data_IF_126654747790
#
_entry.id   IF_126654747790
#
_cell.length_a   1.000
_cell.length_b   1.000
_cell.length_c   1.000
_cell.angle_alpha   90.00
_cell.angle_beta   90.00
_cell.angle_gamma   90.00
#
_symmetry.space_group_name_H-M   'P 1'
#
loop_
_entity.id
_entity.type
_entity.pdbx_description
1 polymer ?
#
# COMPACT_ATOMS: atom_id res chain seq x y z
N UNK A 1 23.55 -6.05 28.07
CA UNK A 1 22.22 -5.52 28.16
C UNK A 1 22.35 -3.98 28.19
N UNK A 2 22.58 -3.51 27.04
CA UNK A 2 22.64 -1.63 27.41
C UNK A 2 21.51 -0.97 27.01
N UNK A 3 20.97 -0.99 27.90
CA UNK A 3 19.60 -0.04 28.01
C UNK A 3 19.41 1.66 26.80
N UNK A 4 18.61 1.18 25.81
CA UNK A 4 18.49 2.74 25.02
C UNK A 4 17.61 3.52 25.94
N UNK A 5 17.95 4.76 25.72
CA UNK A 5 17.92 6.08 26.29
C UNK A 5 16.36 6.40 26.11
N UNK A 6 15.51 5.47 25.38
CA UNK A 6 14.06 5.36 25.24
C UNK A 6 13.38 4.44 25.91
N UNK A 7 13.92 3.79 26.22
CA UNK A 7 13.08 2.55 27.46
C UNK A 7 13.10 1.38 26.66
N UNK A 8 13.17 1.40 25.04
CA UNK A 8 12.94 0.13 23.96
C UNK A 8 14.08 -0.55 24.55
N UNK A 9 13.75 -2.17 24.72
CA UNK A 9 14.92 -3.48 24.44
C UNK A 9 14.68 -4.29 23.01
N UNK A 10 15.79 -4.66 23.10
CA UNK A 10 15.64 -5.25 21.36
C UNK A 10 16.12 -6.67 21.93
N UNK A 11 14.82 -7.12 21.28
CA UNK A 11 13.86 -8.45 21.69
C UNK A 11 15.16 -9.31 21.07
N UNK A 12 16.07 -10.00 21.38
CA UNK A 12 16.87 -11.08 20.43
C UNK A 12 16.73 -12.48 21.59
N UNK A 13 16.45 -13.24 20.60
CA UNK A 13 16.14 -15.11 21.52
C UNK A 13 14.83 -14.93 22.66
N UNK A 14 14.40 -14.26 22.57
CA UNK A 14 12.89 -14.31 23.71
C UNK A 14 11.96 -15.15 23.00
N UNK A 15 11.72 -15.77 24.03
CA UNK A 15 10.31 -16.51 24.03
C UNK A 15 9.19 -16.06 23.83
N UNK A 16 8.15 -16.62 22.96
CA UNK A 16 6.75 -15.74 22.87
C UNK A 16 5.99 -15.58 23.98
N UNK A 17 5.75 -16.74 24.46
CA UNK A 17 5.34 -17.06 26.05
C UNK A 17 5.77 -16.17 27.60
N UNK A 18 7.65 -16.04 26.99
CA UNK A 18 7.97 -15.33 28.41
C UNK A 18 7.62 -13.78 27.92
N UNK A 19 7.04 -13.07 26.95
CA UNK A 19 7.12 -11.76 26.55
C UNK A 19 6.08 -11.10 27.48
N UNK A 20 6.19 -9.96 27.80
CA UNK A 20 5.37 -8.75 29.12
C UNK A 20 3.89 -8.46 27.87
N UNK A 21 3.29 -8.64 28.85
CA UNK A 21 1.79 -7.46 28.29
C UNK A 21 2.47 -6.19 27.71
N UNK A 22 3.22 -5.32 28.13
CA UNK A 22 3.95 -4.19 27.82
C UNK A 22 5.11 -4.70 26.18
N UNK A 23 5.91 -5.49 26.53
CA UNK A 23 6.42 -6.23 25.37
C UNK A 23 5.94 -6.67 24.42
N UNK A 24 4.43 -7.03 24.16
CA UNK A 24 3.77 -7.31 23.71
C UNK A 24 2.98 -6.37 22.45
N UNK A 25 2.63 -5.47 23.52
CA UNK A 25 2.55 -4.31 22.72
C UNK A 25 2.90 -3.39 22.18
N UNK A 26 4.53 -2.85 22.37
CA UNK A 26 5.51 -2.61 21.87
C UNK A 26 5.93 -3.25 20.26
N UNK A 27 5.43 -4.57 20.22
CA UNK A 27 6.15 -5.16 18.88
C UNK A 27 4.91 -4.75 17.98
N UNK A 28 3.70 -4.84 18.34
CA UNK A 28 2.33 -4.93 18.03
C UNK A 28 2.54 -3.15 17.63
N UNK A 29 2.23 -2.63 18.34
CA UNK A 29 1.85 -1.07 18.11
C UNK A 29 3.16 -0.34 17.19
N UNK A 30 3.31 -0.44 15.84
CA UNK A 30 4.12 0.07 14.60
C UNK A 30 3.42 1.37 14.18
N UNK A 31 2.22 1.91 14.10
CA UNK A 31 1.62 2.70 13.52
C UNK A 31 2.74 4.25 13.92
N UNK A 32 3.38 4.85 13.09
CA UNK A 32 4.20 5.87 12.89
C UNK A 32 3.28 6.92 13.02
N UNK A 33 2.02 6.96 12.29
CA UNK A 33 0.58 7.89 12.26
C UNK A 33 0.37 8.57 13.76
N UNK A 34 0.07 10.24 13.82
CA UNK A 34 -0.61 10.54 15.33
C UNK A 34 0.47 10.82 16.25
N UNK A 35 1.98 11.26 15.57
CA UNK A 35 2.20 12.19 16.21
C UNK A 35 1.56 13.45 16.23
N UNK A 36 1.65 13.99 17.25
CA UNK A 36 0.64 15.32 17.44
C UNK A 36 1.37 16.67 16.20
N UNK A 37 2.62 16.87 16.48
CA UNK A 37 3.52 17.38 15.92
C UNK A 37 3.31 17.15 14.13
N UNK A 38 3.49 15.85 13.77
CA UNK A 38 3.45 15.31 12.41
C UNK A 38 1.83 16.00 11.80
N UNK A 39 0.85 15.45 12.73
CA UNK A 39 -0.38 15.83 12.74
C UNK A 39 -0.43 17.21 12.18
N UNK A 40 -0.15 17.94 13.11
CA UNK A 40 -0.12 19.84 13.39
C UNK A 40 0.10 20.54 12.18
N UNK A 41 1.92 19.44 11.69
CA UNK A 41 2.54 20.09 10.67
C UNK A 41 2.00 19.87 9.33
N UNK A 42 1.41 18.78 8.94
CA UNK A 42 0.68 18.68 7.74
C UNK A 42 -0.88 18.69 7.69
N UNK A 43 -1.28 19.13 8.96
CA UNK A 43 -2.34 19.91 8.07
C UNK A 43 -2.61 21.13 8.56
N UNK A 44 -1.92 22.61 8.80
CA UNK A 44 -0.55 23.41 8.31
C UNK A 44 -0.77 23.45 6.80
N UNK A 45 0.61 22.60 6.09
CA UNK A 45 0.93 22.29 5.14
C UNK A 45 -0.62 21.97 3.75
N UNK A 46 -1.43 21.41 3.89
CA UNK A 46 -2.60 20.77 3.41
C UNK A 46 -3.39 22.19 3.35
N UNK A 47 -3.84 22.59 4.41
CA UNK A 47 -4.31 24.10 4.26
C UNK A 47 -3.71 24.93 3.25
N UNK A 48 -2.73 25.21 4.04
CA UNK A 48 -1.31 26.48 2.78
C UNK A 48 -1.64 25.89 1.18
N UNK A 49 -1.73 24.87 0.95
CA UNK A 49 -2.04 24.51 -0.71
C UNK A 49 -3.53 24.49 -0.88
N UNK A 50 -4.31 24.29 0.07
CA UNK A 50 -5.86 24.35 -0.24
C UNK A 50 -6.52 25.70 -0.90
N UNK A 51 -5.54 26.89 0.30
CA UNK A 51 -5.36 28.50 0.30
C UNK A 51 -5.01 29.04 -0.90
N UNK A 52 -3.63 28.42 -0.75
CA UNK A 52 -2.81 29.35 -2.13
C UNK A 52 -2.58 28.63 -3.39
N UNK A 53 -2.98 27.30 -3.48
CA UNK A 53 -2.60 26.66 -4.94
C UNK A 53 -0.93 26.66 -5.05
N UNK A 54 -0.85 26.72 -6.54
CA UNK A 54 0.17 26.53 -6.88
C UNK A 54 1.52 26.93 -5.96
N UNK A 55 1.27 28.66 -5.76
CA UNK A 55 2.38 29.25 -4.93
C UNK A 55 2.58 28.53 -3.33
N UNK A 56 1.89 28.19 -2.67
CA UNK A 56 2.51 26.96 -1.51
C UNK A 56 3.60 26.48 -2.13
N UNK A 57 3.07 25.43 -3.01
CA UNK A 57 3.55 24.09 -3.63
C UNK A 57 5.24 24.42 -4.20
N UNK A 58 5.47 26.00 -4.63
CA UNK A 58 6.71 26.79 -5.27
C UNK A 58 7.49 27.16 -3.82
N UNK A 59 6.66 27.57 -3.00
CA UNK A 59 7.29 27.93 -1.48
C UNK A 59 8.03 26.75 -0.68
N UNK A 60 7.06 25.24 -0.89
CA UNK A 60 7.78 24.22 -0.50
C UNK A 60 8.26 23.76 -0.71
N UNK A 61 8.96 23.58 -2.10
CA UNK A 61 9.98 23.37 -3.04
C UNK A 61 11.38 24.00 -2.55
N UNK A 62 10.81 24.85 -2.40
CA UNK A 62 12.54 26.13 -1.92
C UNK A 62 12.86 25.77 -0.53
N UNK A 63 11.79 25.54 0.29
CA UNK A 63 11.81 25.16 1.65
C UNK A 63 12.16 23.60 2.27
N UNK A 64 11.67 23.00 1.84
CA UNK A 64 11.49 21.70 1.79
C UNK A 64 13.17 20.83 0.99
N UNK A 65 12.84 21.17 -0.52
CA UNK A 65 13.33 20.40 -1.31
C UNK A 65 14.72 21.19 -1.31
N UNK A 66 15.08 22.54 -1.04
CA UNK A 66 15.96 23.45 -1.41
C UNK A 66 16.37 23.68 -2.75
N UNK A 67 15.04 23.66 -3.76
CA UNK A 67 15.09 24.56 -4.81
C UNK A 67 14.12 25.10 -5.41
N UNK A 68 14.52 26.32 -6.49
CA UNK A 68 13.89 26.77 -6.98
C UNK A 68 13.10 26.66 -8.11
N UNK A 69 11.82 26.14 -8.44
CA UNK A 69 11.58 25.98 -9.43
C UNK A 69 10.46 27.02 -10.01
N UNK A 70 10.72 26.93 -11.50
CA UNK A 70 9.32 28.13 -11.87
C UNK A 70 7.87 27.10 -12.55
N UNK A 71 8.02 25.93 -12.40
CA UNK A 71 7.23 24.90 -13.15
C UNK A 71 6.84 24.00 -12.56
N UNK A 72 5.11 23.46 -12.23
CA UNK A 72 4.92 22.07 -11.37
C UNK A 72 5.56 21.04 -12.20
N UNK A 73 4.78 21.42 -13.66
CA UNK A 73 4.79 20.30 -14.26
C UNK A 73 6.15 20.15 -15.02
N UNK A 74 6.69 18.96 -15.43
CA UNK A 74 7.90 18.14 -15.80
C UNK A 74 7.14 18.31 -17.24
N UNK A 75 8.13 18.63 -18.23
CA UNK A 75 7.65 18.57 -19.90
C UNK A 75 8.24 17.38 -20.32
N UNK A 76 7.57 16.63 -21.03
CA UNK A 76 7.68 15.26 -21.46
C UNK A 76 8.88 14.78 -22.45
N UNK A 77 9.41 16.04 -23.14
CA UNK A 77 10.56 16.14 -23.56
C UNK A 77 11.81 15.41 -22.45
N UNK A 78 11.75 16.00 -20.83
CA UNK A 78 12.22 15.52 -20.04
C UNK A 78 12.19 13.60 -19.61
N UNK A 79 10.85 13.93 -19.92
CA UNK A 79 11.17 12.06 -19.36
C UNK A 79 11.95 11.24 -20.76
N UNK A 80 12.26 11.43 -21.93
CA UNK A 80 12.50 11.04 -22.93
C UNK A 80 13.69 11.28 -22.90
N UNK A 81 14.36 12.04 -22.62
CA UNK A 81 15.77 12.08 -22.34
C UNK A 81 16.16 11.73 -21.11
N UNK A 82 15.34 11.44 -20.12
CA UNK A 82 15.63 10.54 -18.77
C UNK A 82 15.60 9.10 -19.45
N UNK A 83 14.90 8.57 -20.25
CA UNK A 83 14.85 7.10 -20.79
C UNK A 83 16.26 6.70 -21.42
N UNK A 84 16.02 7.90 -22.31
CA UNK A 84 17.51 7.61 -23.60
C UNK A 84 19.03 7.47 -22.59
N UNK A 85 19.02 8.08 -21.40
CA UNK A 85 20.02 8.12 -20.59
C UNK A 85 20.11 7.03 -19.84
N UNK A 86 19.46 6.40 -19.39
CA UNK A 86 19.74 4.84 -18.18
C UNK A 86 20.31 3.77 -19.30
N UNK A 87 20.87 2.70 -18.12
CA UNK A 87 21.39 1.37 -18.88
C UNK A 87 20.23 0.77 -19.37
N UNK A 88 20.74 -0.07 -20.65
CA UNK A 88 19.45 -1.05 -21.17
C UNK A 88 19.48 -1.98 -20.43
N UNK A 89 20.54 -2.49 -19.48
CA UNK A 89 20.23 -3.31 -18.30
C UNK A 89 18.89 -3.56 -17.57
N UNK A 90 19.11 -1.71 -17.47
CA UNK A 90 17.67 -1.13 -16.12
C UNK A 90 16.33 -0.60 -16.65
N UNK A 91 17.07 -0.73 -17.89
CA UNK A 91 15.43 -0.63 -18.74
C UNK A 91 14.66 -2.01 -19.29
N UNK A 92 15.50 -2.68 -19.59
CA UNK A 92 15.22 -4.04 -19.44
C UNK A 92 14.40 -5.02 -18.44
N UNK A 93 14.95 -4.71 -17.34
CA UNK A 93 14.54 -5.16 -15.82
C UNK A 93 13.57 -4.39 -15.56
N UNK A 94 12.99 -3.40 -15.97
CA UNK A 94 11.90 -2.34 -15.98
C UNK A 94 11.25 -2.76 -17.07
N UNK A 95 11.01 -2.87 -17.95
CA UNK A 95 9.75 -3.43 -18.98
C UNK A 95 9.69 -4.89 -18.65
N UNK A 96 10.34 -5.70 -18.31
CA UNK A 96 10.09 -7.04 -17.86
C UNK A 96 9.23 -7.21 -16.32
N UNK A 97 9.39 -6.36 -15.32
CA UNK A 97 8.88 -6.00 -13.98
C UNK A 97 7.23 -5.75 -14.59
N UNK A 98 7.41 -4.81 -16.03
CA UNK A 98 5.82 -4.42 -16.41
C UNK A 98 5.33 -5.49 -16.79
N UNK A 99 5.75 -6.31 -17.62
CA UNK A 99 5.28 -7.25 -18.44
C UNK A 99 4.94 -8.14 -16.99
N UNK A 100 4.91 -8.25 -16.37
CA UNK A 100 5.16 -9.40 -15.01
C UNK A 100 3.67 -8.65 -14.40
N UNK A 101 3.59 -6.97 -14.24
CA UNK A 101 2.74 -6.82 -13.46
C UNK A 101 1.59 -6.82 -14.16
N UNK A 102 1.23 -6.34 -15.59
CA UNK A 102 0.11 -6.37 -16.60
C UNK A 102 -0.28 -7.62 -16.08
N UNK A 103 0.18 -8.74 -16.72
CA UNK A 103 -0.07 -10.10 -16.41
C UNK A 103 -0.93 -10.17 -15.38
N UNK A 104 0.12 -10.41 -14.11
CA UNK A 104 -0.94 -10.56 -12.91
C UNK A 104 -2.01 -9.64 -12.67
N UNK A 105 -1.86 -8.59 -13.31
CA UNK A 105 -3.22 -7.75 -12.75
C UNK A 105 -4.48 -8.05 -13.85
N UNK A 106 -4.09 -8.33 -14.99
CA UNK A 106 -5.02 -9.13 -15.94
C UNK A 106 -5.57 -10.25 -15.46
N UNK A 107 -5.01 -10.57 -14.72
CA UNK A 107 -6.04 -12.13 -14.19
C UNK A 107 -6.62 -12.10 -13.04
N UNK A 108 -6.69 -10.40 -12.32
CA UNK A 108 -7.33 -10.12 -11.26
C UNK A 108 -8.03 -9.34 -11.76
N UNK A 109 -8.72 -8.47 -12.99
CA UNK A 109 -9.34 -8.41 -13.29
C UNK A 109 -11.01 -8.58 -13.09
N UNK A 110 -11.73 -7.86 -12.67
CA UNK A 110 -12.95 -8.55 -12.10
C UNK A 110 -13.75 -8.66 -13.30
N UNK A 111 -14.97 -9.60 -13.62
CA UNK A 111 -15.77 -9.50 -14.38
C UNK A 111 -17.41 -9.31 -13.66
N UNK A 112 -18.05 -8.54 -14.94
CA UNK A 112 -19.42 -8.44 -14.74
C UNK A 112 -20.03 -9.71 -14.52
N UNK A 113 -21.22 -9.36 -13.48
CA UNK A 113 -22.39 -10.29 -13.14
C UNK A 113 -23.26 -9.87 -13.22
N UNK A 114 -24.78 -11.03 -13.01
CA UNK A 114 -25.77 -10.87 -13.27
C UNK A 114 -26.60 -11.81 -12.29
N UNK A 115 -27.44 -11.86 -11.51
CA UNK A 115 -28.59 -12.82 -10.66
C UNK A 115 -30.00 -12.20 -10.51
N UNK A 116 -30.73 -13.50 -10.47
CA UNK A 116 -32.13 -13.41 -10.40
C UNK A 116 -32.57 -13.45 -9.21
N UNK A 117 -33.07 -12.78 -8.08
CA UNK A 117 -33.30 -13.28 -6.88
C UNK A 117 -34.74 -14.02 -6.75
N UNK A 118 -35.21 -13.43 -7.68
CA UNK A 118 -37.10 -13.50 -7.91
C UNK A 118 -37.03 -13.40 -9.66
N UNK A 119 -38.13 -13.87 -9.98
CA UNK A 119 -38.67 -13.80 -11.46
C UNK A 119 -38.71 -12.65 -12.01
N UNK A 120 -38.40 -12.60 -12.89
CA UNK A 120 -38.81 -10.89 -13.45
C UNK A 120 -37.60 -9.77 -12.62
N UNK A 121 -36.89 -9.46 -11.60
CA UNK A 121 -35.71 -9.07 -11.31
C UNK A 121 -34.42 -9.64 -11.33
N UNK A 122 -33.60 -8.57 -12.00
CA UNK A 122 -32.26 -8.41 -12.74
C UNK A 122 -31.24 -7.90 -11.30
N UNK A 123 -30.57 -8.02 -11.38
CA UNK A 123 -29.50 -7.44 -9.95
C UNK A 123 -28.02 -7.33 -10.96
N UNK A 124 -27.78 -6.73 -11.88
CA UNK A 124 -26.51 -6.65 -12.18
C UNK A 124 -25.27 -5.84 -11.50
N UNK A 125 -23.74 -5.98 -11.78
CA UNK A 125 -23.28 -5.89 -11.66
C UNK A 125 -22.13 -5.72 -11.98
N UNK A 126 -21.51 -4.39 -12.20
CA UNK A 126 -20.13 -4.22 -13.18
C UNK A 126 -18.91 -3.44 -12.48
N UNK A 127 -17.66 -3.93 -13.07
CA UNK A 127 -16.47 -2.93 -12.83
C UNK A 127 -16.34 -1.83 -13.81
N UNK A 128 -16.37 -0.46 -13.68
CA UNK A 128 -16.48 0.79 -14.10
C UNK A 128 -14.99 1.22 -12.84
N UNK A 129 -14.16 1.16 -14.22
CA UNK A 129 -12.51 2.47 -13.56
C UNK A 129 -13.12 3.96 -12.94
N UNK A 130 -11.91 4.02 -12.59
CA UNK A 130 -12.04 5.35 -11.77
C UNK A 130 -11.44 6.87 -13.05
N UNK A 131 -11.24 7.44 -12.95
CA UNK A 131 -11.30 8.32 -14.01
C UNK A 131 -9.83 9.26 -14.16
N UNK A 132 -9.54 9.62 -12.68
CA UNK A 132 -8.45 10.41 -12.18
C UNK A 132 -7.46 9.37 -11.32
N UNK A 133 -6.19 9.15 -11.85
CA UNK A 133 -5.39 8.32 -10.35
C UNK A 133 -4.19 9.65 -10.01
N UNK A 134 -3.89 9.45 -9.15
CA UNK A 134 -2.11 10.59 -8.67
C UNK A 134 -1.51 9.10 -8.25
N UNK A 135 -0.51 8.97 -8.32
CA UNK A 135 0.56 8.61 -7.67
C UNK A 135 1.59 9.48 -7.04
N UNK A 136 1.88 9.38 -5.97
CA UNK A 136 3.11 9.53 -5.18
C UNK A 136 4.16 8.41 -5.17
N UNK A 137 5.46 8.95 -5.65
CA UNK A 137 6.75 8.61 -5.85
C UNK A 137 7.59 8.96 -4.83
N UNK A 138 8.33 8.25 -4.11
CA UNK A 138 9.36 9.25 -2.92
C UNK A 138 10.22 9.41 -3.67
N UNK A 139 11.19 10.55 -3.20
CA UNK A 139 12.49 11.18 -3.59
C UNK A 139 13.21 11.28 -2.39
N UNK A 140 14.28 11.75 -2.77
CA UNK A 140 15.40 12.11 -1.67
C UNK A 140 16.63 11.49 -1.77
N UNK A 141 16.63 10.44 -0.21
CA UNK A 141 17.31 9.33 0.09
C UNK A 141 17.77 8.20 -1.16
N UNK A 142 16.70 8.08 -1.80
CA UNK A 142 17.04 6.80 -2.64
C UNK A 142 15.76 7.41 -3.61
N UNK A 143 15.66 7.21 -5.21
CA UNK A 143 14.80 7.37 -5.91
C UNK A 143 14.08 5.69 -6.20
N UNK A 144 12.85 5.78 -6.80
CA UNK A 144 11.65 4.67 -6.39
C UNK A 144 11.32 4.92 -7.70
N UNK A 145 11.82 3.97 -8.73
CA UNK A 145 10.85 3.66 -10.19
C UNK A 145 10.06 2.53 -9.97
N UNK A 146 10.43 2.00 -9.29
CA UNK A 146 9.23 0.30 -8.69
C UNK A 146 8.06 1.09 -8.06
N UNK A 147 7.95 2.19 -7.44
CA UNK A 147 6.78 2.69 -6.61
C UNK A 147 5.84 3.28 -7.87
N UNK A 148 6.25 3.96 -9.38
CA UNK A 148 5.63 4.07 -10.33
C UNK A 148 5.23 2.84 -11.12
N UNK A 149 5.98 2.07 -10.93
CA UNK A 149 5.69 1.01 -11.88
C UNK A 149 3.98 0.23 -11.48
N UNK A 150 4.52 0.02 -9.86
CA UNK A 150 3.29 -0.65 -8.88
C UNK A 150 2.19 0.62 -8.82
N UNK A 151 2.49 1.58 -8.76
CA UNK A 151 1.08 2.53 -9.08
C UNK A 151 0.76 2.76 -10.42
N UNK A 152 1.35 2.67 -11.65
CA UNK A 152 0.59 3.04 -12.76
C UNK A 152 0.19 1.49 -13.57
N UNK A 153 0.48 0.78 -13.53
CA UNK A 153 0.93 -0.57 -14.43
C UNK A 153 -0.94 -1.11 -13.84
N UNK A 154 -1.17 -1.59 -12.61
CA UNK A 154 -2.44 -2.05 -12.14
C UNK A 154 -3.65 -1.03 -12.89
N UNK A 155 -3.18 0.34 -12.29
CA UNK A 155 -4.42 1.73 -12.82
C UNK A 155 -4.53 1.28 -14.23
N UNK A 156 -3.51 1.48 -15.34
CA UNK A 156 -3.79 1.13 -16.65
C UNK A 156 -4.41 0.12 -17.02
N UNK A 157 -4.02 -1.29 -16.23
CA UNK A 157 -5.31 -2.09 -16.71
C UNK A 157 -6.48 -2.45 -15.95
N UNK A 158 -6.75 -1.21 -15.27
CA UNK A 158 -8.13 -1.31 -14.70
C UNK A 158 -8.78 -0.15 -15.84
N UNK A 159 -8.23 0.56 -16.83
CA UNK A 159 -8.45 1.32 -17.63
C UNK A 159 -8.68 3.14 -17.01
N UNK A 160 -7.91 3.06 -16.10
CA UNK A 160 -7.58 4.54 -15.54
C UNK A 160 -7.68 6.13 -16.73
N UNK A 161 -8.30 6.85 -17.04
CA UNK A 161 -8.12 7.14 -18.04
C UNK A 161 -7.33 8.24 -18.19
N UNK A 162 -6.71 9.10 -17.09
CA UNK A 162 -5.54 10.18 -16.73
C UNK A 162 -4.81 9.57 -14.83
N UNK A 163 -3.28 9.10 -15.65
CA UNK A 163 -2.84 9.48 -14.52
C UNK A 163 -1.51 10.45 -14.44
N UNK A 164 -1.61 10.67 -13.18
CA UNK A 164 -1.06 11.37 -12.59
C UNK A 164 0.21 11.29 -11.66
N UNK A 165 1.68 11.70 -11.65
CA UNK A 165 2.70 10.93 -10.77
C UNK A 165 2.92 12.43 -10.51
N UNK A 166 2.71 12.66 -8.64
CA UNK A 166 4.41 13.56 -8.06
C UNK A 166 5.23 12.94 -7.54
N UNK A 167 6.36 13.50 -7.82
CA UNK A 167 7.95 13.05 -6.80
C UNK A 167 8.51 14.62 -7.06
N UNK A 168 9.25 14.68 -5.55
CA UNK A 168 10.07 15.62 -5.52
C UNK A 168 10.97 15.94 -6.17
N UNK A 169 11.30 17.17 -6.51
CA UNK A 169 12.19 17.70 -7.17
C UNK A 169 13.66 17.36 -6.49
N UNK A 170 15.17 16.81 -7.36
CA UNK A 170 16.27 17.06 -7.10
C UNK A 170 16.87 18.04 -7.18
N UNK A 171 18.04 18.58 -7.31
CA UNK A 171 18.64 19.59 -7.60
C UNK A 171 19.03 20.51 -9.30
N UNK A 172 18.54 19.89 -10.05
CA UNK A 172 18.25 20.39 -11.35
C UNK A 172 16.45 20.52 -11.48
N UNK A 173 16.32 20.85 -10.30
CA UNK A 173 14.19 21.56 -10.27
C UNK A 173 13.50 20.29 -11.02
N UNK A 174 13.98 18.86 -11.14
CA UNK A 174 13.09 18.01 -11.49
C UNK A 174 13.32 16.17 -10.80
N UNK A 175 12.00 15.88 -11.01
CA UNK A 175 12.47 14.40 -10.33
C UNK A 175 13.55 13.60 -10.61
N UNK A 176 13.51 12.54 -10.22
CA UNK A 176 15.06 11.62 -10.46
C UNK A 176 15.18 11.46 -12.27
N UNK A 177 16.02 11.14 -12.88
CA UNK A 177 15.67 10.57 -14.34
C UNK A 177 15.40 9.12 -14.05
N UNK A 178 15.42 8.21 -13.59
CA UNK A 178 15.06 6.93 -13.27
C UNK A 178 13.50 7.20 -12.66
N UNK A 179 12.84 7.89 -11.84
CA UNK A 179 11.71 8.07 -11.94
C UNK A 179 10.79 8.47 -12.88
N UNK A 180 11.39 9.31 -14.21
CA UNK A 180 10.80 10.13 -15.38
C UNK A 180 10.65 9.14 -16.15
N UNK A 181 12.07 7.98 -16.34
CA UNK A 181 12.40 7.28 -17.26
C UNK A 181 11.18 5.91 -17.04
N UNK A 182 10.93 5.51 -15.76
CA UNK A 182 9.66 4.68 -15.09
C UNK A 182 8.54 5.34 -15.83
N UNK A 183 8.17 6.78 -15.28
CA UNK A 183 6.50 7.08 -15.88
C UNK A 183 6.51 7.00 -17.17
N UNK A 184 7.57 7.38 -17.92
CA UNK A 184 7.58 7.22 -19.59
C UNK A 184 7.07 5.60 -19.73
N UNK A 185 7.87 4.39 -19.48
CA UNK A 185 7.79 3.43 -19.89
C UNK A 185 6.37 3.14 -19.54
N UNK A 186 5.90 3.03 -17.98
CA UNK A 186 4.67 3.03 -17.56
C UNK A 186 3.28 3.67 -18.29
N UNK A 187 3.42 4.29 -19.16
CA UNK A 187 2.44 5.28 -20.04
C UNK A 187 2.01 6.70 -18.71
N UNK A 188 2.58 7.09 -18.10
CA UNK A 188 2.03 7.98 -16.85
C UNK A 188 1.90 9.35 -17.87
N UNK A 189 0.49 10.38 -17.90
CA UNK A 189 -0.06 10.85 -18.66
C UNK A 189 0.60 11.87 -18.67
N UNK A 190 0.33 12.59 -16.66
CA UNK A 190 1.49 13.92 -16.79
C UNK A 190 2.54 13.53 -15.44
N UNK A 191 3.73 14.40 -14.98
CA UNK A 191 4.43 14.46 -14.22
C UNK A 191 4.43 15.35 -13.43
N UNK A 192 4.30 15.74 -12.21
CA UNK A 192 4.80 17.12 -11.32
C UNK A 192 6.07 17.02 -10.29
N UNK A 193 7.15 18.14 -10.32
CA UNK A 193 8.04 18.27 -9.35
C UNK A 193 7.42 18.61 -8.37
N UNK A 194 6.70 18.01 -7.24
CA UNK A 194 6.16 18.35 -6.10
C UNK A 194 6.63 17.56 -5.30
N UNK A 195 7.11 17.36 -3.60
CA UNK A 195 7.35 16.45 -2.67
C UNK A 195 6.51 16.36 -1.56
N UNK A 196 6.33 15.51 -0.90
CA UNK A 196 5.89 15.64 0.80
C UNK A 196 4.56 15.33 1.00
N UNK A 197 3.70 16.24 1.65
CA UNK A 197 2.08 16.19 2.12
C UNK A 197 1.55 17.70 1.08
N UNK A 198 2.77 18.18 0.51
CA UNK A 198 2.23 19.16 -0.53
C UNK A 198 1.63 18.76 -2.08
N UNK A 199 2.35 17.29 -2.20
CA UNK A 199 2.05 16.29 -3.28
C UNK A 199 0.68 15.88 -3.19
N UNK A 200 0.43 15.67 -2.00
CA UNK A 200 -0.85 14.94 -1.68
C UNK A 200 -2.34 16.08 -1.78
N UNK A 201 -2.24 17.03 -0.97
CA UNK A 201 -2.77 17.75 -1.06
C UNK A 201 -3.20 18.83 -2.77
N UNK A 202 -2.06 19.13 -3.35
CA UNK A 202 -2.20 19.21 -4.68
C UNK A 202 -3.16 18.11 -5.29
N UNK A 203 -2.90 16.78 -5.49
CA UNK A 203 -3.81 15.52 -5.85
C UNK A 203 -5.14 15.46 -5.44
N UNK A 204 -5.11 16.57 -4.09
CA UNK A 204 -6.56 15.97 -3.12
C UNK A 204 -7.35 16.91 -3.55
N UNK A 205 -6.85 18.48 -3.62
CA UNK A 205 -8.14 19.57 -3.91
C UNK A 205 -7.81 20.09 -5.04
N UNK A 206 -6.39 20.00 -5.86
CA UNK A 206 -6.50 20.59 -7.46
C UNK A 206 -5.78 21.99 -6.74
N UNK A 207 -5.20 22.32 -8.02
CA UNK A 207 -3.86 23.50 -8.61
C UNK A 207 -4.42 24.24 -9.50
N UNK A 208 -3.66 25.14 -9.71
CA UNK A 208 -4.05 26.15 -11.36
C UNK A 208 -3.19 25.37 -11.78
N UNK A 209 -1.96 24.10 -11.43
CA UNK A 209 -1.75 23.28 -12.40
C UNK A 209 -1.47 21.97 -12.55
N UNK A 210 -2.19 21.68 -10.81
CA UNK A 210 -2.50 20.29 -10.84
C UNK A 210 -3.53 19.73 -10.85
N UNK A 211 -4.25 18.99 -11.37
CA UNK A 211 -5.94 18.70 -11.54
C UNK A 211 -6.00 17.75 -10.33
N UNK A 212 -7.36 17.49 -9.39
CA UNK A 212 -7.09 17.12 -8.64
C UNK A 212 -7.97 15.47 -9.00
N UNK A 213 -7.84 14.64 -7.83
CA UNK A 213 -7.96 13.37 -8.60
C UNK A 213 -8.80 12.58 -7.71
N UNK A 214 -9.65 11.10 -8.18
CA UNK A 214 -10.46 10.47 -7.47
C UNK A 214 -9.64 9.46 -6.67
N UNK A 215 -8.47 9.31 -6.82
CA UNK A 215 -7.81 8.23 -5.75
C UNK A 215 -6.08 8.66 -5.81
N UNK A 216 -5.67 8.45 -4.46
CA UNK A 216 -4.35 9.27 -4.34
C UNK A 216 -3.56 7.58 -3.76
N UNK A 217 -2.57 7.28 -4.25
CA UNK A 217 -1.87 5.85 -4.58
C UNK A 217 -0.21 6.42 -3.89
N UNK A 218 0.63 5.08 -3.20
CA UNK A 218 1.97 5.10 -3.65
C UNK A 218 2.45 5.52 -1.64
N UNK A 219 3.76 5.18 -1.45
CA UNK A 219 4.27 5.08 -0.26
C UNK A 219 5.23 6.37 -0.15
N UNK A 220 5.00 6.94 0.60
CA UNK A 220 5.62 8.12 1.41
C UNK A 220 6.46 8.25 2.96
N UNK A 221 6.96 9.14 3.43
CA UNK A 221 7.11 9.31 4.04
C UNK A 221 6.16 9.81 5.85
N UNK A 222 6.31 9.86 6.49
CA UNK A 222 5.61 10.19 7.96
C UNK A 222 4.33 11.76 7.49
N UNK A 223 4.90 12.29 6.76
CA UNK A 223 4.00 13.43 6.33
C UNK A 223 3.34 12.97 5.32
N UNK A 224 3.54 12.33 4.58
CA UNK A 224 2.99 11.99 3.36
C UNK A 224 1.78 10.86 3.99
N UNK A 225 2.19 10.13 4.78
CA UNK A 225 1.26 9.24 5.30
C UNK A 225 0.37 9.56 6.15
N UNK A 226 0.56 10.92 7.03
CA UNK A 226 -0.55 11.23 7.81
C UNK A 226 -1.43 12.37 6.70
N UNK A 227 -0.99 13.24 6.00
CA UNK A 227 -1.31 13.58 4.80
C UNK A 227 -2.67 13.09 3.89
N UNK A 228 -2.25 11.86 3.73
CA UNK A 228 -3.29 10.83 2.81
C UNK A 228 -4.39 10.67 4.12
N UNK A 229 -4.23 10.27 5.02
CA UNK A 229 -5.17 10.16 5.94
C UNK A 229 -5.83 11.27 6.32
N UNK A 230 -5.53 12.62 6.38
CA UNK A 230 -6.12 14.06 6.16
C UNK A 230 -6.99 14.24 5.13
N UNK A 231 -6.41 13.95 3.94
CA UNK A 231 -7.51 13.86 2.56
C UNK A 231 -8.25 12.82 2.44
N UNK A 232 -8.76 12.16 3.49
CA UNK A 232 -9.06 10.31 3.03
C UNK A 232 -10.58 10.31 3.44
N UNK A 233 -11.41 11.99 3.25
CA UNK A 233 -12.93 12.50 3.28
C UNK A 233 -12.98 13.26 1.88
N UNK A 234 -11.78 13.47 1.48
CA UNK A 234 -12.22 13.92 0.09
C UNK A 234 -11.40 13.69 -1.44
N UNK A 235 -10.76 12.59 -0.97
CA UNK A 235 -10.37 11.81 -2.02
C UNK A 235 -9.72 10.75 -1.65
N UNK A 236 -10.26 9.41 -2.42
CA UNK A 236 -9.75 7.95 -2.09
C UNK A 236 -8.32 7.68 -1.70
N UNK A 237 -8.29 6.95 -0.88
CA UNK A 237 -6.45 6.55 -0.46
C UNK A 237 -6.57 4.95 -0.83
N UNK A 238 -4.94 4.41 -0.92
CA UNK A 238 -4.48 3.21 -0.80
C UNK A 238 -4.23 3.29 0.83
N UNK A 239 -4.09 1.87 1.68
CA UNK A 239 -3.68 1.67 2.69
C UNK A 239 -2.74 2.73 3.35
N UNK A 240 -3.26 3.11 4.40
CA UNK A 240 -2.40 4.13 5.47
C UNK A 240 -0.76 2.91 5.14
N UNK A 241 0.40 3.74 4.88
CA UNK A 241 1.50 3.11 5.04
C UNK A 241 2.37 3.72 6.04
N UNK A 242 3.08 2.96 6.88
CA UNK A 242 4.18 3.19 7.88
C UNK A 242 5.46 2.74 6.93
N UNK A 243 6.29 2.62 8.51
CA UNK A 243 7.89 1.78 7.46
C UNK A 243 7.58 0.32 7.31
N UNK A 244 8.32 -0.35 6.08
CA UNK A 244 8.22 -0.99 5.66
C UNK A 244 8.40 -2.64 6.83
N UNK A 245 8.01 -3.34 7.03
CA UNK A 245 7.45 -4.80 7.81
C UNK A 245 7.86 -5.87 7.08
N UNK A 246 8.75 -6.54 7.97
CA UNK A 246 8.82 -7.95 7.33
C UNK A 246 9.05 -9.26 8.86
N UNK A 247 8.26 -10.00 8.60
CA UNK A 247 8.02 -10.99 9.41
C UNK A 247 8.32 -12.57 8.72
N UNK A 248 9.50 -13.04 9.36
CA UNK A 248 9.97 -14.15 9.09
C UNK A 248 9.45 -15.68 10.05
N UNK A 249 8.99 -16.48 9.76
CA UNK A 249 8.61 -18.08 9.80
C UNK A 249 10.13 -18.71 9.51
N UNK A 250 10.80 -19.47 10.61
CA UNK A 250 11.65 -20.40 10.60
C UNK A 250 11.76 -21.29 11.17
N UNK A 251 12.43 -22.79 10.83
CA UNK A 251 12.23 -23.85 11.51
C UNK A 251 13.22 -24.79 11.29
N UNK A 252 13.62 -25.76 12.04
CA UNK A 252 14.91 -26.82 11.75
C UNK A 252 15.57 -26.89 9.93
N UNK A 253 14.73 -26.77 9.64
CA UNK A 253 14.76 -27.04 7.63
C UNK A 253 15.04 -25.55 7.14
N UNK A 254 15.52 -24.41 7.77
CA UNK A 254 15.73 -23.03 7.50
C UNK A 254 17.11 -23.38 7.14
N UNK A 255 17.33 -22.58 6.26
CA UNK A 255 18.82 -22.07 5.80
C UNK A 255 19.15 -20.50 6.47
N UNK A 256 20.15 -20.45 7.72
CA UNK A 256 19.99 -19.64 8.62
C UNK A 256 20.57 -18.47 7.52
N UNK A 257 21.39 -18.94 7.00
CA UNK A 257 22.20 -17.48 6.10
C UNK A 257 21.19 -17.13 4.91
N UNK A 258 19.93 -17.66 4.73
CA UNK A 258 19.21 -17.17 3.55
C UNK A 258 17.77 -16.32 4.48
N UNK A 259 17.51 -16.91 5.81
CA UNK A 259 16.78 -16.28 6.88
C UNK A 259 17.31 -14.53 7.16
N UNK A 260 18.94 -14.66 7.10
CA UNK A 260 19.64 -13.94 7.83
C UNK A 260 19.71 -12.28 6.72
N UNK A 261 19.58 -13.01 5.40
CA UNK A 261 20.26 -11.85 4.49
C UNK A 261 18.95 -11.36 4.20
N UNK A 262 17.73 -11.86 4.44
CA UNK A 262 16.13 -11.40 4.30
C UNK A 262 16.07 -10.20 5.03
N UNK A 263 16.15 -10.60 6.54
CA UNK A 263 16.38 -9.64 7.98
C UNK A 263 17.25 -8.24 7.41
N UNK A 264 18.35 -8.85 7.00
CA UNK A 264 19.34 -7.53 6.64
C UNK A 264 18.24 -6.67 5.46
N UNK A 265 18.21 -7.31 4.38
CA UNK A 265 17.29 -6.63 3.44
C UNK A 265 16.39 -5.81 3.82
N UNK A 266 15.50 -6.46 4.63
CA UNK A 266 14.31 -5.34 4.95
C UNK A 266 14.90 -4.39 6.01
N UNK A 267 15.96 -4.61 7.16
CA UNK A 267 16.24 -3.67 7.73
C UNK A 267 17.34 -2.21 6.93
N UNK A 268 17.63 -2.34 5.80
CA UNK A 268 18.41 -1.43 5.20
C UNK A 268 17.61 -0.16 4.47
N UNK A 269 15.95 -0.19 4.46
CA UNK A 269 15.58 0.56 3.77
C UNK A 269 15.09 1.80 4.57
N UNK A 270 14.65 1.03 6.05
CA UNK A 270 14.88 2.65 6.82
C UNK A 270 15.15 2.44 8.52
N UNK A 271 15.48 3.51 9.04
CA UNK A 271 16.12 3.16 10.14
C UNK A 271 14.61 3.18 10.80
N UNK A 272 13.46 3.32 10.66
CA UNK A 272 12.36 2.52 11.37
C UNK A 272 11.81 1.43 10.87
N UNK A 273 11.97 0.54 9.91
CA UNK A 273 11.54 -0.49 9.05
C UNK A 273 12.09 -1.30 10.59
N UNK A 274 10.91 -2.43 10.33
CA UNK A 274 10.55 -3.62 11.58
C UNK A 274 10.93 -4.79 10.83
N UNK A 275 11.74 -5.62 11.69
CA UNK A 275 11.92 -7.15 11.52
C UNK A 275 11.61 -7.82 12.39
N UNK A 276 10.93 -9.19 12.40
CA UNK A 276 10.77 -9.62 13.46
C UNK A 276 10.85 -11.41 12.51
N UNK A 277 11.80 -12.20 13.71
CA UNK A 277 11.88 -13.76 12.81
C UNK A 277 11.22 -14.04 14.30
N UNK A 278 10.73 -15.36 13.56
CA UNK A 278 9.85 -16.11 14.57
C UNK A 278 10.42 -16.99 14.28
N UNK A 279 11.36 -17.80 14.85
CA UNK A 279 12.32 -19.21 14.84
C UNK A 279 11.00 -20.33 15.70
N UNK A 280 10.72 -21.55 15.18
CA UNK A 280 10.40 -22.82 16.29
C UNK A 280 11.39 -23.23 16.59
N UNK A 281 12.03 -23.16 18.01
CA UNK A 281 12.87 -24.01 18.62
C UNK A 281 13.86 -22.56 18.81
N UNK A 282 14.73 -23.05 20.13
CA UNK A 282 15.66 -22.32 20.78
C UNK A 282 16.91 -21.89 20.35
N UNK A 283 17.54 -23.43 19.94
CA UNK A 283 18.67 -23.17 19.06
C UNK A 283 18.41 -22.75 17.74
N UNK A 284 17.42 -22.77 17.13
CA UNK A 284 17.68 -21.94 16.05
C UNK A 284 17.45 -20.49 15.89
N UNK A 285 16.46 -20.09 17.05
CA UNK A 285 16.35 -18.35 17.22
C UNK A 285 17.43 -17.71 17.88
N UNK A 286 18.79 -18.65 18.50
CA UNK A 286 19.55 -18.37 19.03
C UNK A 286 21.06 -18.08 17.51
N UNK A 287 20.76 -19.40 17.08
CA UNK A 287 21.77 -19.27 15.92
C UNK A 287 21.36 -18.25 14.59
N UNK A 288 20.56 -17.90 14.51
CA UNK A 288 20.01 -16.96 13.39
C UNK A 288 20.11 -15.77 14.73
N UNK A 289 19.73 -15.47 15.29
CA UNK A 289 19.97 -14.26 16.48
C UNK A 289 21.86 -13.47 16.14
N UNK A 290 22.59 -15.12 16.86
CA UNK A 290 24.24 -14.73 16.66
C UNK A 290 24.66 -14.81 15.27
N UNK A 291 23.81 -14.28 13.90
CA UNK A 291 24.50 -14.80 13.07
C UNK A 291 24.12 -13.38 12.10
N UNK A 292 22.71 -12.93 12.80
CA UNK A 292 22.30 -11.13 12.11
C UNK A 292 23.20 -10.30 12.61
N UNK A 293 23.36 -10.42 13.76
CA UNK A 293 24.27 -9.44 14.79
C UNK A 293 25.80 -9.45 14.08
N UNK A 294 26.19 -10.76 14.25
CA UNK A 294 27.63 -10.90 13.20
C UNK A 294 27.53 -10.25 12.00
N UNK A 295 26.60 -10.48 10.98
CA UNK A 295 26.45 -9.94 10.00
C UNK A 295 26.62 -8.20 9.58
N UNK A 296 25.90 -7.54 10.40
CA UNK A 296 25.45 -5.97 10.45
C UNK A 296 27.07 -5.24 10.03
N UNK A 297 27.83 -5.54 10.92
CA UNK A 297 28.90 -4.67 10.23
C UNK A 297 29.57 -4.83 8.54
N UNK A 298 29.35 -5.60 8.40
CA UNK A 298 29.95 -5.96 6.67
C UNK A 298 28.86 -5.05 5.68
N UNK A 299 27.85 -4.75 6.22
CA UNK A 299 26.83 -3.97 5.55
C UNK A 299 27.41 -2.75 4.72
N UNK A 300 26.93 -2.39 3.76
CA UNK A 300 27.10 -1.34 3.57
C UNK A 300 26.09 -0.10 3.97
N UNK A 301 25.13 -0.40 4.53
CA UNK A 301 24.06 0.83 5.09
C UNK A 301 23.91 0.27 6.58
N UNK A 302 24.82 -0.12 7.45
CA UNK A 302 25.17 -1.03 8.96
C UNK A 302 24.57 0.27 9.82
N UNK A 303 24.99 1.75 9.71
CA UNK A 303 24.10 2.15 10.19
C UNK A 303 22.79 2.18 10.59
N UNK A 304 21.95 2.33 9.24
CA UNK A 304 20.38 2.11 9.26
C UNK A 304 20.15 0.53 9.15
N UNK A 305 20.72 -0.30 9.45
CA UNK A 305 20.48 -1.62 9.39
C UNK A 305 20.43 -2.05 11.04
N UNK A 306 21.43 -1.45 11.83
CA UNK A 306 21.50 -1.38 13.26
C UNK A 306 20.29 -0.71 14.05
N UNK A 307 20.26 0.73 13.51
CA UNK A 307 19.45 1.57 13.98
C UNK A 307 17.86 0.95 14.02
N UNK A 308 17.52 0.30 12.93
CA UNK A 308 16.15 -0.51 12.35
C UNK A 308 16.10 -1.91 13.62
N UNK A 309 16.86 -2.60 13.76
CA UNK A 309 16.91 -3.40 14.51
C UNK A 309 17.29 -3.40 15.89
N UNK A 310 17.67 -2.50 16.08
CA UNK A 310 18.36 -1.75 17.40
C UNK A 310 16.94 -1.29 18.09
N UNK A 311 15.86 -0.54 16.86
CA UNK A 311 14.69 -0.10 17.98
C UNK A 311 13.68 -1.05 17.60
N UNK A 312 13.27 -1.68 16.17
CA UNK A 312 12.22 -2.57 16.11
C UNK A 312 12.48 -3.92 15.46
N UNK A 313 13.60 -4.56 15.40
CA UNK A 313 13.79 -6.08 15.19
C UNK A 313 13.34 -7.20 16.57
N UNK A 314 13.58 -8.62 15.93
CA UNK A 314 13.14 -9.25 16.99
C UNK A 314 13.65 -10.04 16.74
N UNK A 315 14.24 -11.27 17.36
CA UNK A 315 14.52 -12.49 17.10
C UNK A 315 13.64 -13.23 17.98
N UNK A 316 12.57 -14.07 17.62
CA UNK A 316 11.64 -14.77 18.77
C UNK A 316 11.44 -16.09 19.01
N UNK A 317 11.25 -16.70 19.86
CA UNK A 317 11.55 -18.65 19.98
C UNK A 317 9.97 -18.67 20.17
N UNK A 318 9.13 -19.03 19.37
CA UNK A 318 8.46 -20.21 19.46
C UNK A 318 8.54 -21.55 19.61
N UNK A 319 7.82 -22.59 20.44
CA UNK A 319 7.63 -23.55 20.54
C UNK A 319 6.87 -24.44 19.92
N UNK A 320 6.31 -23.76 19.21
CA UNK A 320 6.24 -25.02 17.55
C UNK A 320 5.73 -24.04 17.18
N UNK A 321 4.75 -24.89 15.47
CA UNK A 321 4.37 -23.96 14.23
C UNK A 321 2.88 -22.95 14.85
N UNK A 322 2.36 -23.65 15.98
CA UNK A 322 1.18 -23.19 16.14
C UNK A 322 1.17 -21.79 16.33
N UNK A 323 2.37 -21.99 17.56
CA UNK A 323 2.38 -20.26 18.42
C UNK A 323 3.21 -19.27 17.18
N UNK A 324 4.16 -19.75 16.68
CA UNK A 324 4.83 -19.09 15.66
C UNK A 324 3.58 -18.08 14.57
N UNK A 325 2.39 -19.12 14.11
CA UNK A 325 1.59 -18.57 12.96
C UNK A 325 0.46 -17.82 13.87
N UNK A 326 0.13 -17.94 14.78
CA UNK A 326 -0.67 -17.43 15.99
C UNK A 326 -0.05 -15.95 16.54
N UNK A 327 1.16 -15.75 16.51
CA UNK A 327 1.72 -14.95 16.75
C UNK A 327 1.66 -13.64 15.07
N UNK A 328 2.54 -14.63 14.16
CA UNK A 328 2.21 -13.69 12.96
C UNK A 328 0.88 -13.15 12.40
N UNK A 329 -0.51 -13.64 12.89
CA UNK A 329 -1.97 -13.40 12.40
C UNK A 329 -2.05 -12.14 13.55
N UNK A 330 -1.92 -12.31 14.59
CA UNK A 330 -1.77 -11.21 15.42
C UNK A 330 -0.69 -9.80 15.11
N UNK A 331 0.11 -10.43 15.03
CA UNK A 331 1.40 -9.20 14.07
C UNK A 331 1.17 -8.69 13.31
N UNK A 332 -0.02 -9.16 12.06
CA UNK A 332 -0.68 -9.01 10.64
C UNK A 332 0.78 -8.39 10.21
N UNK A 333 1.17 -8.90 9.53
CA UNK A 333 2.97 -7.73 8.93
C UNK A 333 2.63 -7.84 7.18
N UNK A 334 2.95 -6.60 6.89
CA UNK A 334 3.39 -6.30 5.17
C UNK A 334 4.37 -7.18 4.65
N UNK A 335 4.80 -8.17 4.84
CA UNK A 335 5.56 -9.05 4.45
C UNK A 335 5.43 -10.56 5.08
N UNK A 336 5.09 -11.54 4.60
CA UNK A 336 5.32 -13.04 5.37
C UNK A 336 6.01 -13.73 4.69
N UNK A 337 7.42 -14.34 5.30
CA UNK A 337 8.21 -15.05 4.70
C UNK A 337 8.26 -16.44 5.35
N UNK A 338 7.74 -17.64 4.75
CA UNK A 338 7.70 -18.79 5.83
C UNK A 338 8.84 -19.59 5.03
N UNK A 339 10.07 -18.98 5.89
CA UNK A 339 11.19 -20.05 5.65
C UNK A 339 11.33 -21.58 6.19
N UNK A 340 10.22 -22.35 5.62
CA UNK A 340 10.03 -23.58 6.48
C UNK A 340 9.87 -25.04 5.24
N UNK A 341 10.10 -26.24 6.16
CA UNK A 341 9.70 -27.34 5.00
C UNK A 341 8.39 -27.19 4.46
N UNK A 342 7.39 -27.17 4.97
CA UNK A 342 6.11 -27.51 4.52
C UNK A 342 5.45 -25.61 4.41
N UNK A 343 5.97 -24.69 3.89
CA UNK A 343 5.40 -23.69 3.54
C UNK A 343 4.29 -23.16 2.91
N UNK A 344 4.18 -24.15 2.01
CA UNK A 344 3.17 -24.17 1.03
C UNK A 344 1.62 -24.62 1.78
N UNK A 345 2.02 -25.71 2.41
CA UNK A 345 1.04 -26.08 3.21
C UNK A 345 -0.01 -25.26 4.33
N UNK A 346 1.29 -24.48 4.95
CA UNK A 346 0.57 -23.23 5.74
C UNK A 346 -0.13 -21.95 5.27
N UNK A 347 -0.40 -21.89 4.28
CA UNK A 347 -0.49 -21.02 3.68
C UNK A 347 -2.31 -20.29 3.83
N UNK A 348 -3.41 -21.20 3.74
CA UNK A 348 -4.42 -21.30 4.11
C UNK A 348 -4.62 -20.73 6.12
N UNK A 349 -3.35 -20.65 6.59
CA UNK A 349 -3.64 -20.51 8.78
C UNK A 349 -3.07 -19.37 8.28
N UNK A 350 -2.20 -18.37 7.34
CA UNK A 350 -1.98 -17.67 7.11
C UNK A 350 -2.99 -16.21 7.02
N UNK A 351 -3.90 -15.68 7.90
CA UNK A 351 -4.79 -14.97 7.41
C UNK A 351 -4.81 -13.40 7.41
N UNK A 352 -3.34 -12.81 7.90
CA UNK A 352 -3.48 -11.25 8.10
C UNK A 352 -2.06 -11.09 7.67
N UNK A 353 -1.43 -10.98 6.31
CA UNK A 353 -0.53 -10.68 5.81
C UNK A 353 -1.01 -9.67 4.33
N UNK A 354 0.07 -8.94 4.13
CA UNK A 354 -0.19 -8.11 3.49
C UNK A 354 0.63 -9.13 1.63
N UNK A 355 1.42 -9.25 2.02
CA UNK A 355 1.73 -11.03 1.02
C UNK A 355 2.89 -12.07 1.73
N UNK A 356 2.63 -12.69 1.29
CA UNK A 356 2.93 -14.09 1.52
C UNK A 356 4.23 -14.83 0.43
N UNK A 357 5.02 -15.28 1.27
CA UNK A 357 6.67 -15.40 0.46
C UNK A 357 6.52 -16.97 0.90
N UNK A 358 6.44 -17.81 0.48
CA UNK A 358 6.28 -19.42 0.51
C UNK A 358 7.38 -19.99 0.23
N UNK A 359 8.30 -20.51 0.89
CA UNK A 359 9.38 -21.14 1.07
C UNK A 359 10.68 -20.01 0.77
N UNK A 360 12.14 -20.56 1.24
CA UNK A 360 13.32 -19.79 0.82
C UNK A 360 13.64 -18.83 -0.16
N UNK A 361 12.92 -19.79 -1.42
CA UNK A 361 13.23 -18.64 -2.97
C UNK A 361 12.64 -18.07 -3.12
N UNK A 362 11.23 -17.72 -2.25
CA UNK A 362 10.51 -17.11 -2.86
C UNK A 362 10.96 -15.62 -2.11
N UNK A 363 12.41 -14.77 -2.41
CA UNK A 363 12.67 -13.67 -1.47
C UNK A 363 11.72 -12.10 -1.63
N UNK A 364 12.06 -11.60 -0.47
CA UNK A 364 10.91 -10.52 -0.68
C UNK A 364 11.13 -9.52 -1.76
N UNK A 365 12.73 -9.51 -2.02
CA UNK A 365 13.21 -8.41 -2.92
C UNK A 365 12.51 -9.22 -4.63
N UNK A 366 12.21 -10.57 -5.09
CA UNK A 366 11.92 -10.40 -6.02
C UNK A 366 10.01 -10.27 -6.16
N UNK A 367 9.53 -10.27 -4.88
CA UNK A 367 8.55 -9.33 -4.76
C UNK A 367 7.89 -7.76 -5.00
N UNK A 368 9.06 -7.26 -4.28
CA UNK A 368 9.47 -5.79 -4.50
C UNK A 368 9.51 -5.36 -5.98
N UNK A 369 10.23 -6.47 -7.01
CA UNK A 369 10.47 -5.48 -8.26
C UNK A 369 10.48 -6.38 -9.69
N UNK A 370 10.10 -8.04 -8.90
CA UNK A 370 9.86 -9.05 -10.52
C UNK A 370 8.55 -9.50 -10.37
N UNK A 371 7.91 -10.00 -9.80
CA UNK A 371 7.54 -11.20 -9.68
C UNK A 371 5.83 -10.64 -10.15
N UNK A 372 5.45 -9.55 -10.50
CA UNK A 372 4.40 -9.22 -10.67
C UNK A 372 3.10 -9.03 -9.45
N UNK A 373 3.59 -9.58 -8.32
CA UNK A 373 2.71 -8.74 -6.89
C UNK A 373 3.44 -7.39 -6.98
N UNK A 374 2.33 -6.62 -6.32
CA UNK A 374 2.06 -5.41 -6.02
C UNK A 374 3.20 -5.34 -4.83
N UNK A 375 3.88 -4.60 -4.42
CA UNK A 375 4.86 -3.85 -3.22
C UNK A 375 4.34 -2.62 -2.35
N UNK A 376 3.21 -2.36 -2.81
CA UNK A 376 2.57 -0.87 -2.11
C UNK A 376 1.22 -1.90 -0.85
N UNK A 377 1.80 -2.44 -0.09
CA UNK A 377 1.12 -3.14 1.04
C UNK A 377 0.84 -2.35 2.13
N UNK A 378 -0.36 -3.14 2.80
CA UNK A 378 -0.31 -2.55 4.21
C UNK A 378 0.63 -2.61 5.30
N UNK A 379 0.60 -2.03 6.03
CA UNK A 379 1.91 -1.46 6.75
C UNK A 379 0.94 -1.66 8.52
N UNK A 380 2.04 -1.76 9.74
CA UNK A 380 1.34 -0.83 10.56
C UNK A 380 0.26 -2.38 11.10
N UNK A 381 0.11 -3.71 11.09
CA UNK A 381 -1.04 -4.40 11.33
C UNK A 381 -2.27 -4.00 10.63
N UNK A 382 -2.15 -2.80 9.51
CA UNK A 382 -3.72 -3.05 8.75
C UNK A 382 -3.88 -4.09 7.68
N UNK A 383 -2.72 -5.47 7.38
CA UNK A 383 -3.15 -6.34 6.73
C UNK A 383 -4.22 -7.24 7.33
N UNK A 384 -4.91 -7.02 8.64
CA UNK A 384 -6.42 -7.42 8.95
C UNK A 384 -7.58 -6.88 8.28
N UNK A 385 -7.43 -5.38 7.28
CA UNK A 385 -8.63 -5.08 6.65
C UNK A 385 -8.33 -4.41 5.60
N UNK A 386 -6.88 -4.02 4.62
CA UNK A 386 -6.75 -3.42 3.54
C UNK A 386 -5.51 -4.54 3.24
N UNK A 387 -5.75 -5.04 1.87
CA UNK A 387 -4.87 -5.55 0.72
C UNK A 387 -3.91 -4.84 0.54
N UNK A 388 -3.09 -5.84 -0.39
CA UNK A 388 -1.81 -5.21 -1.51
C UNK A 388 -2.26 -4.10 -2.20
N UNK A 389 -2.37 -3.28 -3.04
CA UNK A 389 -2.27 -2.53 -4.42
C UNK A 389 -2.97 -3.42 -5.22
N UNK A 390 -3.50 -3.15 -6.20
CA UNK A 390 -4.38 -4.29 -7.09
C UNK A 390 -5.13 -3.32 -8.47
N UNK A 391 -5.19 -4.14 -9.32
CA UNK A 391 -6.52 -3.87 -10.45
C UNK A 391 -7.61 -3.43 -9.61
N UNK A 392 -8.20 -3.95 -8.73
CA UNK A 392 -9.47 -3.75 -7.88
C UNK A 392 -9.45 -2.66 -7.17
N UNK A 393 -8.28 -1.74 -7.37
CA UNK A 393 -7.88 -0.67 -6.06
C UNK A 393 -8.33 0.49 -7.18
N UNK A 394 -8.54 0.67 -8.43
CA UNK A 394 -8.80 1.61 -9.46
C UNK A 394 -9.87 1.00 -9.88
N UNK A 395 -11.08 0.66 -9.09
CA UNK A 395 -12.07 0.37 -9.73
C UNK A 395 -13.37 0.82 -9.00
N UNK A 396 -14.65 1.07 -9.43
CA UNK A 396 -15.62 0.93 -8.53
C UNK A 396 -17.04 -0.20 -8.59
N UNK A 397 -17.49 -0.98 -8.08
CA UNK A 397 -18.54 -1.43 -8.57
C UNK A 397 -19.54 -0.42 -8.68
N UNK A 398 -20.44 -0.50 -9.90
CA UNK A 398 -21.88 -0.21 -10.33
C UNK A 398 -22.81 -1.26 -10.25
N UNK A 399 -23.80 -1.24 -8.90
CA UNK A 399 -24.94 -1.99 -9.48
C UNK A 399 -25.91 -1.81 -10.40
N UNK A 400 -26.25 -1.99 -11.05
CA UNK A 400 -27.64 -1.95 -11.55
C UNK A 400 -28.73 -2.79 -11.33
N UNK A 401 -30.17 -2.68 -12.15
CA UNK A 401 -31.06 -3.21 -11.08
C UNK A 401 -32.28 -3.17 -12.27
N UNK A 402 -32.88 -4.07 -13.06
CA UNK A 402 -33.84 -4.44 -13.37
C UNK A 402 -35.30 -4.99 -13.02
N UNK A 403 -36.20 -4.09 -13.30
CA UNK A 403 -37.39 -4.58 -12.92
C UNK A 403 -38.54 -5.14 -13.76
N UNK A 404 -39.33 -6.23 -13.69
CA UNK A 404 -40.59 -6.12 -15.09
C UNK A 404 -41.66 -5.88 -14.20
N UNK A 405 -43.02 -5.66 -15.35
CA UNK A 405 -43.96 -5.40 -14.54
C UNK A 405 -44.37 -6.21 -13.57
N UNK A 406 -44.55 -7.61 -14.18
CA UNK A 406 -45.16 -8.49 -12.93
C UNK A 406 -44.18 -8.78 -11.52
N UNK A 407 -43.12 -8.45 -11.49
CA UNK A 407 -41.91 -8.48 -10.26
C UNK A 407 -42.26 -7.18 -9.59
N UNK A 408 -42.39 -6.13 -10.55
CA UNK A 408 -43.30 -4.69 -9.63
C UNK A 408 -44.31 -4.82 -8.93
N UNK A 409 -45.67 -5.53 -9.61
CA UNK A 409 -46.67 -5.58 -8.98
C UNK A 409 -46.46 -6.63 -7.92
N UNK A 410 -45.49 -7.51 -7.95
CA UNK A 410 -45.58 -8.13 -6.66
C UNK A 410 -44.85 -7.85 -5.68
N UNK A 411 -44.20 -6.93 -5.58
CA UNK A 411 -43.55 -6.29 -4.68
C UNK A 411 -44.13 -5.11 -4.26
N UNK A 412 -44.73 -4.72 -4.62
CA UNK A 412 -45.46 -3.33 -4.30
C UNK A 412 -46.48 -3.13 -3.32
N UNK A 413 -47.02 -4.23 -2.73
CA UNK A 413 -47.58 -3.93 -1.32
C UNK A 413 -46.46 -4.40 0.10
N UNK A 414 -45.58 -4.81 -0.30
CA UNK A 414 -44.37 -5.25 0.57
C UNK A 414 -43.39 -4.43 0.68
N UNK A 415 -43.10 -3.79 0.02
CA UNK A 415 -42.09 -2.52 -0.09
C UNK A 415 -43.04 -1.52 0.16
N UNK A 416 -44.63 -1.06 -0.11
CA UNK A 416 -45.06 -0.13 0.63
C UNK A 416 -45.71 -0.64 2.01
N UNK A 417 -45.50 -1.62 3.04
CA UNK A 417 -45.87 -1.85 4.09
C UNK A 417 -44.30 -1.81 4.75
N UNK A 418 -43.17 -2.15 4.32
CA UNK A 418 -41.78 -1.80 4.68
C UNK A 418 -41.52 -0.53 4.71
N UNK A 419 -41.78 0.31 3.90
CA UNK A 419 -41.76 1.96 3.76
C UNK A 419 -42.66 2.38 5.32
N UNK A 420 -44.29 2.21 5.25
CA UNK A 420 -44.91 2.84 6.29
C UNK A 420 -44.09 2.41 8.11
N UNK A 421 -43.84 1.36 8.04
CA UNK A 421 -42.96 1.13 9.12
C UNK A 421 -41.81 1.68 9.66
N UNK A 422 -41.04 1.92 8.06
CA UNK A 422 -39.71 3.08 8.21
C UNK A 422 -40.59 4.56 8.91
N UNK A 423 -41.52 4.55 8.75
CA UNK A 423 -42.30 5.78 8.86
C UNK A 423 -42.22 7.20 7.41
N UNK A 424 -42.18 6.11 6.21
CA UNK A 424 -41.39 6.84 4.88
C UNK A 424 -42.47 6.52 4.21
N UNK A 425 -43.83 7.53 4.13
CA UNK A 425 -45.00 7.32 3.77
C UNK A 425 -44.78 7.54 1.72
N UNK A 426 -44.10 8.51 1.33
CA UNK A 426 -43.20 8.75 -0.20
C UNK A 426 -43.07 7.33 -0.77
N UNK A 427 -42.38 6.86 0.01
CA UNK A 427 -41.74 5.50 -0.31
C UNK A 427 -43.23 4.75 -0.60
N UNK A 428 -43.42 4.19 0.06
CA UNK A 428 -44.72 3.32 0.49
C UNK A 428 -46.06 3.56 -0.91
N UNK A 429 -46.18 5.02 -0.72
CA UNK A 429 -46.75 5.47 -2.28
C UNK A 429 -46.49 4.92 -3.86
N UNK A 430 -44.96 5.50 -3.85
CA UNK A 430 -43.89 5.53 -4.98
C UNK A 430 -44.32 3.71 -5.29
N UNK A 431 -44.20 2.83 -4.22
CA UNK A 431 -44.25 1.43 -4.62
C UNK A 431 -45.56 0.65 -4.94
N UNK A 432 -46.49 1.58 -4.15
CA UNK A 432 -48.07 0.80 -4.50
C UNK A 432 -48.69 1.68 -5.58
N UNK A 433 -47.59 2.72 -6.20
CA UNK A 433 -48.51 2.66 -7.54
C UNK A 433 -48.31 1.50 -9.10
N UNK A 434 -47.81 0.87 -8.23
CA UNK A 434 -47.02 -0.42 -9.32
C UNK A 434 -48.42 -1.17 -9.58
N UNK A 435 -49.30 -1.51 -7.88
CA UNK A 435 -49.74 -2.26 -7.70
C UNK A 435 -51.31 -2.45 -9.08
N UNK A 436 -51.90 -1.27 -9.89
CA UNK A 436 -52.74 -1.08 -10.71
C UNK A 436 -52.34 -0.37 -11.95
N UNK A 437 -51.15 -0.96 -12.58
CA UNK A 437 -50.22 -0.30 -14.03
C UNK A 437 -50.41 -1.92 -14.44
N UNK A 438 -51.21 -1.85 -15.71
CA UNK A 438 -51.78 -3.11 -16.60
C UNK A 438 -52.70 -4.40 -16.20
N UNK A 439 -53.86 -3.83 -15.53
CA UNK A 439 -54.93 -4.69 -15.95
C UNK A 439 -55.03 -4.23 -16.92
N UNK A 440 -55.69 -5.10 -17.59
CA UNK A 440 -56.73 -5.30 -18.59
C UNK A 440 -57.85 -4.28 -18.58
N UNK A 441 -58.10 -3.43 -19.47
CA UNK A 441 -59.49 -2.85 -19.51
C UNK A 441 -60.36 -3.40 -20.13
#
# INVERSE_FOLDING_TARGET
MTGNPNGRKIYITQRIDSLTEGDTKALLTRCSSGEASITASTMKLLGDVRARGDVALFEMASAFDGVEITKLEVPRAAWQEALASLDHDLIDAMERSIRNLESVQRAFFPTASEMSPEAGIVIGRRPDPIDRVGIYAPGGRAAYPSSVLMGAIPARVAGVRELILCSPPGPSGLPSAVVLAAAELAGVDRVFAIGGAGAIGAMAYGTESVPSVDRIVGPGNAYVAEAKLQVAGVVAIDSPAGPSELLIIADASSDQVVVVREALAQAEHDPRAVVVVVAVGQDIANGIGEKLIAAIPSQVRSEVIEESLRTRGAVLCATDMNEALAFSNIFAPEHLLLAVADAKTLVPRCRNAGTIFVGERSSVAFGDYMTGANHVLPTGGLARSYSGLSVLDFMRWTTYQVIDDDAARSMAQDVGVFADAEGLPAHAATARQWMSVGAPQ
#
